data_IF_163245985630
#
_entry.id   IF_163245985630
#
_cell.length_a   1.000
_cell.length_b   1.000
_cell.length_c   1.000
_cell.angle_alpha   90.00
_cell.angle_beta   90.00
_cell.angle_gamma   90.00
#
_symmetry.space_group_name_H-M   'P 1'
#
loop_
_entity.id
_entity.type
_entity.pdbx_description
1 polymer ?
#
# COMPACT_ATOMS: atom_id res chain seq x y z
N UNK A 1 5.89 22.51 53.19
CA UNK A 1 6.34 22.01 51.63
C UNK A 1 5.86 21.03 50.76
N UNK A 2 5.38 21.39 49.57
CA UNK A 2 4.93 20.60 48.80
C UNK A 2 5.48 20.23 48.09
N UNK A 3 5.21 18.55 47.62
CA UNK A 3 6.29 17.95 47.03
C UNK A 3 6.00 17.80 45.45
N UNK A 4 6.75 18.41 44.44
CA UNK A 4 6.48 18.73 43.24
C UNK A 4 6.12 17.61 42.51
N UNK A 5 5.05 18.08 41.83
CA UNK A 5 4.12 16.51 41.35
C UNK A 5 5.38 16.00 40.16
N UNK A 6 5.55 14.75 39.74
CA UNK A 6 6.72 14.47 38.74
C UNK A 6 5.44 14.13 37.90
N UNK A 7 5.19 14.74 36.71
CA UNK A 7 4.92 14.21 35.36
C UNK A 7 5.53 13.23 35.37
N UNK A 8 5.21 11.96 34.94
CA UNK A 8 6.13 10.98 34.24
C UNK A 8 6.24 11.19 32.83
N UNK A 9 7.42 11.03 31.91
CA UNK A 9 6.99 11.31 30.53
C UNK A 9 5.97 10.80 29.76
N UNK A 10 5.71 9.01 29.91
CA UNK A 10 4.43 8.25 29.92
C UNK A 10 3.04 8.99 29.88
N UNK A 11 3.21 9.97 30.86
CA UNK A 11 2.09 10.51 30.77
C UNK A 11 1.25 11.60 29.72
N UNK A 12 2.55 12.51 29.67
CA UNK A 12 2.59 13.44 28.22
C UNK A 12 2.53 12.73 26.92
N UNK A 13 3.47 11.41 26.98
CA UNK A 13 3.12 10.48 25.44
C UNK A 13 1.88 9.75 25.45
N UNK A 14 1.18 9.59 26.05
CA UNK A 14 -0.13 8.90 26.16
C UNK A 14 -1.19 10.22 25.80
N UNK A 15 -0.87 11.43 26.54
CA UNK A 15 -2.08 12.74 25.77
C UNK A 15 -1.44 13.12 24.49
N UNK A 16 -0.32 12.88 23.90
CA UNK A 16 0.16 13.36 22.75
C UNK A 16 -0.45 12.50 21.25
N UNK A 17 -0.67 11.16 22.12
CA UNK A 17 -1.32 10.07 21.11
C UNK A 17 -2.37 10.11 21.07
N UNK A 18 -3.22 9.98 22.25
CA UNK A 18 -4.67 10.09 22.75
C UNK A 18 -5.15 11.45 21.45
N UNK A 19 -4.22 12.60 21.43
CA UNK A 19 -4.84 14.00 20.61
C UNK A 19 -4.61 13.60 19.46
N UNK A 20 -3.62 13.05 19.01
CA UNK A 20 -3.52 12.72 17.23
C UNK A 20 -4.81 11.38 16.58
N UNK A 21 -4.72 10.47 17.68
CA UNK A 21 -6.09 9.49 17.61
C UNK A 21 -7.27 9.93 17.55
N UNK A 22 -7.64 11.54 18.04
CA UNK A 22 -8.85 11.97 18.09
C UNK A 22 -9.00 12.93 16.86
N UNK A 23 -8.06 13.22 15.68
CA UNK A 23 -7.71 13.72 14.90
C UNK A 23 -7.42 13.31 13.55
N UNK A 24 -7.41 12.06 13.72
CA UNK A 24 -6.88 11.04 12.82
C UNK A 24 -8.61 10.97 11.44
N UNK A 25 -8.05 11.34 10.43
CA UNK A 25 -9.37 11.12 9.32
C UNK A 25 -9.27 9.42 9.44
N UNK A 26 -10.58 8.31 8.84
CA UNK A 26 -10.28 7.02 8.80
C UNK A 26 -9.10 7.48 7.70
N UNK A 27 -8.16 6.15 8.32
CA UNK A 27 -7.12 5.83 7.52
C UNK A 27 -7.67 4.87 6.59
N UNK A 28 -7.92 5.58 5.42
CA UNK A 28 -7.88 5.05 3.50
C UNK A 28 -6.38 3.87 3.84
N UNK A 29 -6.25 2.99 3.40
CA UNK A 29 -5.24 2.03 2.50
C UNK A 29 -5.24 3.04 1.02
N UNK A 30 -4.32 3.72 0.84
CA UNK A 30 -4.03 4.28 -0.66
C UNK A 30 -5.48 5.04 -0.99
N UNK A 31 -6.05 6.05 -0.13
CA UNK A 31 -6.68 7.53 -0.41
C UNK A 31 -6.93 7.70 -1.75
N UNK A 32 -5.96 7.47 -2.45
CA UNK A 32 -6.81 7.83 -4.26
C UNK A 32 -6.98 6.73 -5.08
N UNK A 33 -7.06 5.95 -4.48
CA UNK A 33 -7.75 4.57 -5.00
C UNK A 33 -9.37 4.58 -4.86
N UNK A 34 -9.92 4.89 -3.19
CA UNK A 34 -10.99 5.15 -2.67
C UNK A 34 -11.67 6.42 -3.24
N UNK A 35 -10.65 7.32 -3.61
CA UNK A 35 -11.55 8.77 -4.53
C UNK A 35 -11.86 8.42 -5.75
N UNK A 36 -11.21 7.54 -6.33
CA UNK A 36 -11.44 6.95 -7.61
C UNK A 36 -12.83 6.05 -7.65
N UNK A 37 -13.06 4.97 -6.92
CA UNK A 37 -13.89 4.29 -6.85
C UNK A 37 -15.48 5.07 -6.29
N UNK A 38 -15.07 5.41 -4.56
CA UNK A 38 -16.49 6.17 -3.78
C UNK A 38 -16.42 4.75 -2.89
N UNK A 39 -15.23 3.75 -3.17
CA UNK A 39 -15.37 2.65 -2.33
C UNK A 39 -14.77 2.60 -0.78
N UNK A 40 -15.16 2.13 -0.21
CA UNK A 40 -14.60 2.06 1.57
C UNK A 40 -13.70 0.89 1.19
N UNK A 41 -11.92 0.63 2.14
CA UNK A 41 -11.15 -0.10 1.55
C UNK A 41 -11.89 -1.69 2.25
N UNK A 42 -12.65 -1.75 2.96
CA UNK A 42 -13.08 -3.33 2.98
C UNK A 42 -13.76 -3.74 1.66
N UNK A 43 -13.79 -2.78 0.96
CA UNK A 43 -14.89 -3.14 -0.48
C UNK A 43 -13.85 -3.93 -0.93
N UNK A 44 -12.35 -3.26 -0.90
CA UNK A 44 -11.41 -4.40 -1.91
C UNK A 44 -10.77 -5.61 -1.24
N UNK A 45 -10.68 -5.62 0.56
CA UNK A 45 -9.60 -6.28 1.08
C UNK A 45 -10.11 -6.32 2.34
N UNK A 46 -9.97 -8.14 2.33
CA UNK A 46 -10.25 -8.92 3.94
C UNK A 46 -9.40 -7.99 5.35
N UNK A 47 -8.30 -7.88 4.54
CA UNK A 47 -7.61 -7.27 5.57
C UNK A 47 -5.93 -6.57 5.22
N UNK A 48 -6.12 -5.20 4.72
CA UNK A 48 -5.29 -4.40 3.93
C UNK A 48 -3.44 -4.75 4.39
N UNK A 49 -3.13 -5.34 3.17
CA UNK A 49 -2.83 -5.15 2.07
C UNK A 49 -3.84 -6.43 1.19
N UNK A 50 -4.33 -7.59 1.54
CA UNK A 50 -4.83 -8.66 1.32
C UNK A 50 -6.03 -8.63 0.71
N UNK A 51 -6.39 -8.75 -1.09
CA UNK A 51 -7.07 -8.67 -1.83
C UNK A 51 -8.19 -9.71 -1.26
N UNK A 52 -9.64 -8.92 -1.52
CA UNK A 52 -10.66 -10.07 -1.46
C UNK A 52 -11.36 -10.24 -3.03
N UNK A 53 -12.36 -11.07 -3.08
CA UNK A 53 -12.72 -11.30 -4.74
C UNK A 53 -13.06 -9.84 -5.48
N UNK A 54 -13.51 -8.81 -4.86
CA UNK A 54 -13.55 -7.39 -5.63
C UNK A 54 -12.24 -6.99 -5.89
N UNK A 55 -11.30 -6.49 -4.88
CA UNK A 55 -10.02 -6.32 -5.06
C UNK A 55 -9.09 -7.24 -5.93
N UNK A 56 -9.59 -8.27 -6.48
CA UNK A 56 -8.66 -9.15 -7.67
C UNK A 56 -9.29 -8.66 -8.86
N UNK A 57 -10.92 -8.66 -8.67
CA UNK A 57 -11.64 -8.26 -10.21
C UNK A 57 -10.90 -6.61 -10.62
N UNK A 58 -11.04 -5.69 -9.58
CA UNK A 58 -10.46 -4.51 -9.65
C UNK A 58 -9.10 -4.66 -10.25
N UNK A 59 -8.49 -5.21 -9.29
CA UNK A 59 -6.68 -5.44 -9.92
C UNK A 59 -6.56 -5.72 -11.56
N UNK A 60 -7.14 -6.69 -11.25
CA UNK A 60 -7.39 -7.42 -12.90
C UNK A 60 -8.13 -6.75 -14.06
N UNK A 61 -8.89 -5.60 -13.75
CA UNK A 61 -9.35 -4.58 -14.33
C UNK A 61 -8.53 -3.91 -14.65
N UNK A 62 -6.87 -3.80 -14.17
CA UNK A 62 -5.99 -2.97 -14.99
C UNK A 62 -6.49 -1.73 -13.81
N UNK A 63 -6.94 -1.86 -12.72
CA UNK A 63 -6.91 -0.54 -11.56
C UNK A 63 -7.97 0.55 -12.05
N UNK A 64 -8.76 0.28 -13.38
CA UNK A 64 -9.74 1.69 -13.76
C UNK A 64 -11.18 2.19 -13.30
N UNK A 65 -11.74 0.88 -12.54
CA UNK A 65 -13.07 1.21 -12.22
C UNK A 65 -13.17 2.24 -11.13
N UNK A 66 -14.54 3.06 -11.73
CA UNK A 66 -15.17 4.26 -10.91
C UNK A 66 -15.33 5.08 -11.99
N UNK A 67 -16.30 6.26 -11.67
CA UNK A 67 -16.61 7.48 -12.08
C UNK A 67 -15.20 7.83 -13.08
N UNK A 68 -15.00 7.09 -13.78
CA UNK A 68 -13.39 7.69 -14.55
C UNK A 68 -13.90 9.58 -15.46
N UNK A 69 -14.27 10.17 -14.53
CA UNK A 69 -14.51 11.72 -15.18
C UNK A 69 -13.70 12.19 -14.34
N UNK A 70 -12.68 13.34 -14.81
CA UNK A 70 -11.81 14.28 -14.25
C UNK A 70 -12.62 15.39 -15.28
N UNK A 71 -13.99 15.30 -14.86
CA UNK A 71 -14.92 16.39 -15.43
C UNK A 71 -14.98 17.36 -14.30
N UNK A 72 -14.64 18.23 -14.35
CA UNK A 72 -14.85 19.80 -12.93
C UNK A 72 -16.35 20.08 -13.39
N UNK A 73 -16.90 19.67 -12.23
CA UNK A 73 -18.42 20.03 -12.53
C UNK A 73 -18.82 20.65 -11.24
N UNK A 74 -19.22 22.24 -11.06
CA UNK A 74 -19.03 23.20 -10.64
C UNK A 74 -20.23 22.98 -9.26
N UNK A 75 -19.23 23.18 -7.82
CA UNK A 75 -19.74 22.83 -6.01
C UNK A 75 -19.97 22.15 -5.68
N UNK A 76 -18.83 20.95 -5.92
CA UNK A 76 -18.21 20.00 -4.71
C UNK A 76 -16.62 20.48 -5.16
N UNK A 77 -15.47 20.19 -3.71
CA UNK A 77 -14.04 20.20 -4.20
C UNK A 77 -13.64 19.80 -5.61
N UNK A 78 -12.89 20.32 -6.36
CA UNK A 78 -12.16 19.65 -7.68
C UNK A 78 -11.20 18.79 -7.07
N UNK A 79 -11.71 17.74 -5.82
CA UNK A 79 -10.54 16.13 -5.36
C UNK A 79 -10.58 15.60 -6.55
N UNK A 80 -11.46 15.34 -7.40
CA UNK A 80 -11.46 14.40 -8.26
C UNK A 80 -10.62 14.79 -9.71
N UNK A 81 -10.04 16.34 -9.63
CA UNK A 81 -9.01 16.82 -10.58
C UNK A 81 -7.79 16.36 -10.36
N UNK A 82 -7.14 16.67 -8.81
CA UNK A 82 -6.08 16.05 -8.34
C UNK A 82 -5.43 14.66 -9.11
N UNK A 83 -4.53 14.77 -9.67
CA UNK A 83 -3.52 13.38 -9.88
C UNK A 83 -4.00 11.93 -8.63
N UNK A 84 -4.01 10.65 -8.99
CA UNK A 84 -4.30 9.74 -7.81
C UNK A 84 -3.05 9.89 -7.07
N UNK A 85 -2.67 10.86 -5.98
CA UNK A 85 -1.88 10.67 -5.36
C UNK A 85 -2.00 10.19 -4.02
N UNK A 86 -1.46 9.73 -3.01
CA UNK A 86 -1.65 9.63 -1.70
C UNK A 86 -0.57 9.71 -1.13
N UNK A 87 -0.19 9.61 0.62
CA UNK A 87 0.69 9.36 1.29
C UNK A 87 0.40 8.84 2.27
N UNK A 88 1.48 8.08 3.28
CA UNK A 88 1.48 7.35 4.38
C UNK A 88 2.32 7.23 5.06
N UNK A 89 2.08 7.63 6.53
CA UNK A 89 3.51 7.64 7.47
C UNK A 89 2.88 6.31 8.60
N UNK A 90 4.31 5.30 8.51
CA UNK A 90 4.33 4.79 9.97
C UNK A 90 5.27 4.97 10.61
N UNK A 91 4.37 5.20 12.21
CA UNK A 91 5.89 5.59 12.88
C UNK A 91 5.43 4.32 13.85
N UNK A 92 6.92 3.79 14.34
CA UNK A 92 6.84 2.71 15.35
C UNK A 92 7.21 2.77 16.47
N UNK A 93 7.26 1.70 17.72
CA UNK A 93 8.05 1.34 18.65
C UNK A 93 8.70 0.10 18.64
N UNK A 94 10.04 -0.56 18.27
CA UNK A 94 10.50 -1.24 18.50
C UNK A 94 11.15 -1.91 19.54
N UNK A 95 11.04 -3.06 20.61
CA UNK A 95 11.44 -3.41 21.04
C UNK A 95 11.94 -4.79 21.03
N UNK A 96 13.35 -4.71 21.17
CA UNK A 96 14.04 -6.11 21.29
C UNK A 96 14.46 -6.83 22.35
N UNK A 97 14.14 -8.19 22.53
CA UNK A 97 14.31 -8.82 23.92
C UNK A 97 16.35 -8.80 24.23
N UNK A 98 17.14 -8.62 23.14
CA UNK A 98 18.55 -8.23 23.68
C UNK A 98 18.67 -7.26 22.72
N UNK A 99 19.74 -5.86 23.04
CA UNK A 99 20.42 -5.28 22.20
C UNK A 99 21.44 -5.94 21.07
N UNK A 100 21.04 -5.29 19.92
CA UNK A 100 21.70 -5.82 18.58
C UNK A 100 23.11 -4.63 18.99
N UNK A 101 24.05 -6.01 18.51
CA UNK A 101 25.72 -4.74 18.33
C UNK A 101 26.19 -3.22 18.50
N UNK A 102 26.45 -2.60 19.02
CA UNK A 102 26.17 -0.80 18.88
C UNK A 102 24.87 -0.48 18.74
N UNK A 103 23.71 -1.03 19.41
CA UNK A 103 22.46 -0.29 19.08
C UNK A 103 22.19 -0.77 20.11
N UNK A 104 20.79 0.31 20.64
CA UNK A 104 19.89 -0.15 22.39
C UNK A 104 18.97 -1.30 21.41
N UNK A 105 18.47 -1.70 22.83
CA UNK A 105 17.53 -2.82 22.62
C UNK A 105 15.99 -2.44 22.27
N UNK A 106 16.19 -0.29 22.46
CA UNK A 106 14.63 0.00 21.98
C UNK A 106 14.62 1.07 21.20
N UNK A 107 14.14 1.09 20.30
CA UNK A 107 14.46 2.50 18.97
C UNK A 107 12.79 2.98 18.48
N UNK A 108 12.91 4.01 18.92
CA UNK A 108 11.72 5.26 18.14
C UNK A 108 11.78 5.49 16.81
N UNK A 109 10.79 5.54 16.03
CA UNK A 109 10.93 6.10 14.73
C UNK A 109 9.49 7.14 14.55
N UNK A 110 9.76 8.27 14.15
CA UNK A 110 9.07 8.72 14.09
C UNK A 110 9.42 9.86 12.66
N UNK A 111 9.13 9.38 11.30
CA UNK A 111 8.44 8.03 11.06
C UNK A 111 9.44 6.84 10.68
N UNK A 112 9.29 5.81 10.77
CA UNK A 112 9.87 4.67 10.40
C UNK A 112 9.44 4.79 8.80
N UNK A 113 8.70 4.79 8.23
CA UNK A 113 8.40 4.99 6.61
C UNK A 113 7.37 6.21 6.51
N UNK A 114 8.17 7.16 5.55
CA UNK A 114 7.21 8.16 4.73
C UNK A 114 6.91 7.43 3.41
N UNK A 115 5.71 6.91 2.93
CA UNK A 115 5.64 6.73 1.49
C UNK A 115 4.37 7.76 1.06
N UNK A 116 4.82 7.61 -0.76
CA UNK A 116 3.83 8.75 -1.66
C UNK A 116 3.72 7.49 -3.07
N UNK A 117 2.27 7.54 -3.01
CA UNK A 117 1.27 6.52 -3.80
C UNK A 117 1.20 6.87 -5.12
N UNK A 118 1.49 6.68 -6.09
CA UNK A 118 0.20 7.11 -7.46
C UNK A 118 -0.28 5.78 -7.55
N UNK A 119 -1.73 6.14 -7.64
CA UNK A 119 -2.54 4.57 -7.35
C UNK A 119 -4.02 5.08 -7.83
N UNK A 120 -4.30 4.97 -9.22
CA UNK A 120 -5.33 5.23 -9.93
C UNK A 120 -5.25 4.75 -11.44
N UNK A 121 -6.54 5.17 -12.10
CA UNK A 121 -6.13 4.94 -13.21
C UNK A 121 -5.74 6.02 -14.52
N UNK A 122 -5.18 5.86 -15.54
CA UNK A 122 -4.28 6.43 -16.24
C UNK A 122 -5.11 6.36 -17.59
N UNK A 123 -5.88 5.58 -17.87
CA UNK A 123 -6.51 5.92 -19.38
C UNK A 123 -8.36 4.99 -19.26
N UNK A 124 -8.79 4.86 -20.17
CA UNK A 124 -9.87 3.88 -19.92
C UNK A 124 -9.59 2.26 -19.50
N UNK A 125 -8.58 1.95 -19.99
CA UNK A 125 -8.10 0.58 -19.97
C UNK A 125 -6.61 0.39 -19.30
N UNK A 126 -6.16 1.24 -18.96
CA UNK A 126 -4.62 1.63 -18.14
C UNK A 126 -4.79 1.89 -16.69
N UNK A 127 -4.28 1.38 -15.65
CA UNK A 127 -3.95 2.18 -14.31
C UNK A 127 -2.90 1.71 -13.99
N UNK A 128 -2.49 2.24 -12.86
CA UNK A 128 -0.97 1.60 -11.93
C UNK A 128 -1.45 2.22 -10.39
N UNK A 129 -0.43 0.76 -9.86
CA UNK A 129 -0.40 0.97 -8.35
C UNK A 129 1.43 1.51 -8.69
N UNK A 130 1.85 2.56 -7.49
CA UNK A 130 3.60 2.49 -7.82
C UNK A 130 3.60 3.29 -6.12
N UNK A 131 4.42 2.80 -5.58
CA UNK A 131 4.94 3.18 -4.31
C UNK A 131 6.50 3.82 -4.17
N UNK A 132 6.77 4.90 -3.46
CA UNK A 132 7.70 5.58 -2.76
C UNK A 132 8.07 5.50 -1.65
N UNK A 133 9.30 4.53 -1.12
CA UNK A 133 9.55 5.28 0.35
C UNK A 133 10.22 5.93 0.89
N UNK A 134 10.47 6.51 1.72
CA UNK A 134 11.51 7.26 2.89
C UNK A 134 11.50 6.23 3.77
N UNK A 135 12.57 5.43 3.96
CA UNK A 135 12.86 5.00 5.58
C UNK A 135 14.17 5.64 6.16
N UNK A 136 14.09 5.81 7.56
CA UNK A 136 14.71 6.33 8.45
C UNK A 136 16.04 5.52 9.02
N UNK A 137 15.98 4.35 8.61
CA UNK A 137 17.41 3.89 9.31
C UNK A 137 18.24 3.93 8.06
N UNK A 138 17.73 3.98 6.75
CA UNK A 138 18.58 3.83 5.42
C UNK A 138 18.93 5.32 5.10
N UNK A 139 18.02 6.57 5.58
CA UNK A 139 17.94 7.60 5.18
C UNK A 139 17.73 8.04 3.81
N UNK A 140 17.16 7.49 2.65
CA UNK A 140 16.72 7.60 1.93
C UNK A 140 15.44 7.31 1.11
N UNK A 141 14.87 7.77 -0.25
CA UNK A 141 13.57 7.37 -1.09
C UNK A 141 14.08 6.41 -1.71
N UNK A 142 13.50 5.36 -1.46
CA UNK A 142 13.70 4.19 -2.55
C UNK A 142 12.01 3.86 -3.31
N UNK A 143 12.51 3.43 -4.84
CA UNK A 143 11.24 2.85 -5.49
C UNK A 143 11.02 1.59 -4.51
N UNK A 144 9.31 1.26 -4.39
CA UNK A 144 8.77 -0.05 -3.76
C UNK A 144 8.39 -0.47 -4.70
N UNK A 145 6.91 -1.34 -4.43
CA UNK A 145 6.44 -1.95 -5.50
C UNK A 145 5.46 -1.24 -6.35
N UNK A 146 6.12 -1.44 -7.63
CA UNK A 146 5.07 -0.59 -8.65
C UNK A 146 4.42 -1.66 -9.62
N UNK A 147 3.03 -1.48 -10.31
CA UNK A 147 2.06 -2.40 -10.96
C UNK A 147 1.69 -1.73 -11.95
N UNK A 148 2.24 -1.28 -13.25
CA UNK A 148 0.89 -0.77 -14.17
C UNK A 148 0.47 -1.97 -15.25
N UNK A 149 -0.76 -1.68 -15.38
CA UNK A 149 -1.64 -2.59 -15.95
C UNK A 149 -2.72 -2.44 -17.11
N UNK A 150 -2.50 -2.68 -17.86
CA UNK A 150 -3.72 -2.39 -19.23
C UNK A 150 -4.44 -4.07 -19.22
N UNK A 151 -6.24 -3.47 -19.28
CA UNK A 151 -7.08 -5.09 -19.22
C UNK A 151 -7.71 -4.49 -20.29
N UNK A 152 -8.38 -5.16 -20.69
CA UNK A 152 -9.63 -5.16 -22.01
C UNK A 152 -10.60 -6.65 -21.51
N UNK A 153 -12.34 -6.35 -21.86
CA UNK A 153 -12.88 -7.46 -22.21
C UNK A 153 -13.38 -7.83 -23.37
N UNK A 154 -13.50 -9.10 -23.21
CA UNK A 154 -13.73 -9.82 -24.51
C UNK A 154 -14.96 -10.84 -24.40
N UNK A 155 -16.08 -10.38 -24.78
CA UNK A 155 -17.21 -11.30 -24.87
C UNK A 155 -17.59 -12.07 -25.77
N UNK A 156 -18.07 -13.25 -25.65
CA UNK A 156 -17.99 -14.16 -26.42
C UNK A 156 -18.69 -15.26 -26.45
N UNK A 157 -20.30 -15.97 -26.74
CA UNK A 157 -20.81 -17.30 -26.58
C UNK A 157 -21.68 -16.85 -25.16
N UNK A 158 -21.82 -15.62 -24.67
CA UNK A 158 -22.28 -16.00 -23.02
C UNK A 158 -21.25 -15.92 -22.25
N UNK A 159 -19.82 -15.76 -22.66
CA UNK A 159 -18.59 -16.07 -21.53
C UNK A 159 -18.18 -14.34 -21.44
N UNK A 160 -17.31 -14.01 -20.68
CA UNK A 160 -16.52 -12.77 -20.64
C UNK A 160 -14.92 -13.26 -20.32
N UNK A 161 -14.44 -12.42 -21.35
CA UNK A 161 -12.90 -13.24 -20.94
C UNK A 161 -12.00 -11.60 -20.61
N UNK A 162 -11.49 -11.34 -19.32
CA UNK A 162 -10.76 -10.39 -19.18
C UNK A 162 -9.08 -10.53 -19.79
N UNK A 163 -8.71 -9.75 -20.58
CA UNK A 163 -6.94 -10.32 -20.45
C UNK A 163 -6.43 -9.05 -20.36
N UNK A 164 -5.00 -9.10 -20.39
CA UNK A 164 -4.40 -7.63 -19.65
C UNK A 164 -2.89 -7.78 -19.86
N UNK A 165 -2.43 -7.16 -20.00
CA UNK A 165 -0.49 -6.69 -19.88
C UNK A 165 -0.08 -6.01 -18.28
N UNK A 166 0.50 -7.08 -17.71
CA UNK A 166 1.23 -5.77 -16.70
C UNK A 166 2.60 -5.29 -16.76
N UNK A 167 3.10 -4.66 -16.39
CA UNK A 167 4.90 -4.10 -16.15
C UNK A 167 4.84 -3.91 -14.61
N UNK A 168 5.80 -4.35 -14.41
CA UNK A 168 5.96 -4.44 -12.69
C UNK A 168 7.56 -4.07 -12.17
N UNK A 169 7.70 -4.26 -11.08
CA UNK A 169 9.54 -3.92 -10.69
C UNK A 169 9.36 -5.19 -9.62
N UNK A 170 8.58 -6.33 -9.14
CA UNK A 170 8.38 -7.00 -8.30
C UNK A 170 7.82 -8.50 -9.00
N UNK A 171 8.49 -9.26 -9.90
CA UNK A 171 7.21 -10.58 -9.95
C UNK A 171 6.60 -11.00 -8.80
N UNK A 172 6.56 -10.99 -7.91
CA UNK A 172 5.14 -11.28 -7.18
C UNK A 172 3.80 -9.88 -7.59
N UNK A 173 4.59 -9.16 -7.37
CA UNK A 173 3.21 -7.86 -7.32
C UNK A 173 2.46 -8.51 -8.25
N UNK A 174 2.15 -9.18 -8.88
CA UNK A 174 1.42 -9.19 -10.33
C UNK A 174 0.26 -10.33 -9.73
N UNK A 175 0.59 -11.40 -8.75
CA UNK A 175 -0.08 -12.25 -7.59
C UNK A 175 -1.47 -11.78 -7.15
N UNK A 176 -2.42 -11.73 -7.62
CA UNK A 176 -3.81 -11.63 -6.98
C UNK A 176 -4.57 -11.93 -5.77
N UNK A 177 -4.00 -13.66 -5.49
CA UNK A 177 -3.90 -13.87 -4.24
C UNK A 177 -3.92 -13.98 -2.94
N UNK A 178 -2.46 -13.20 -2.99
CA UNK A 178 -1.80 -13.19 -1.97
C UNK A 178 -1.16 -14.37 -1.45
N UNK A 179 -0.34 -14.86 -2.53
CA UNK A 179 -0.17 -16.82 -2.28
C UNK A 179 1.44 -16.37 -2.43
N UNK A 180 2.31 -14.99 -3.16
CA UNK A 180 3.30 -14.98 -2.96
C UNK A 180 3.25 -13.45 -2.03
N UNK A 181 4.90 -13.33 -2.23
CA UNK A 181 5.77 -12.56 -0.97
C UNK A 181 5.06 -11.48 -1.20
N UNK A 182 4.95 -10.22 -2.39
CA UNK A 182 4.76 -9.02 -2.44
C UNK A 182 4.02 -8.40 -1.29
N UNK A 183 2.75 -9.13 -1.14
CA UNK A 183 1.91 -8.42 -0.01
C UNK A 183 1.44 -9.72 0.85
N UNK A 184 2.96 -10.30 1.27
CA UNK A 184 2.16 -11.54 2.01
C UNK A 184 2.63 -11.19 3.65
N UNK A 185 1.83 -11.51 4.94
CA UNK A 185 2.42 -11.12 6.28
C UNK A 185 3.74 -11.22 6.22
N UNK A 186 4.54 -11.00 7.46
CA UNK A 186 3.77 -9.85 8.08
C UNK A 186 3.90 -8.32 7.00
N UNK A 187 2.14 -7.61 7.19
CA UNK A 187 1.91 -6.72 6.41
C UNK A 187 3.34 -5.22 6.40
N UNK A 188 3.43 -4.99 7.89
CA UNK A 188 4.27 -3.80 8.35
C UNK A 188 5.00 -4.31 9.48
N UNK A 189 6.12 -4.54 9.15
CA UNK A 189 7.44 -4.53 9.86
C UNK A 189 8.20 -3.67 10.66
N UNK A 190 9.01 -3.96 11.76
CA UNK A 190 9.51 -3.31 12.36
C UNK A 190 11.51 -3.13 11.13
N UNK A 191 11.73 -1.97 10.98
CA UNK A 191 12.89 -0.85 10.04
C UNK A 191 14.04 -1.75 11.03
N UNK A 192 14.31 -1.81 11.75
CA UNK A 192 15.02 -2.38 13.03
C UNK A 192 15.36 -3.80 13.71
N UNK A 193 14.29 -4.23 14.12
CA UNK A 193 14.11 -5.87 13.99
C UNK A 193 15.20 -6.40 13.49
N UNK A 194 15.98 -7.70 13.65
CA UNK A 194 16.73 -8.36 13.18
C UNK A 194 15.69 -9.40 12.48
N UNK A 195 16.25 -9.60 11.05
CA UNK A 195 15.12 -10.59 10.12
C UNK A 195 16.03 -12.41 9.96
N UNK A 196 15.40 -13.15 9.61
CA UNK A 196 16.30 -14.09 8.84
C UNK A 196 17.35 -13.70 7.52
N UNK A 197 18.67 -13.37 7.79
CA UNK A 197 19.72 -13.76 6.86
C UNK A 197 19.35 -14.59 5.48
N UNK A 198 18.59 -15.37 5.53
CA UNK A 198 18.49 -16.49 4.37
C UNK A 198 16.84 -16.31 4.04
N UNK A 199 16.62 -16.13 2.76
CA UNK A 199 15.21 -16.04 2.09
C UNK A 199 15.66 -16.55 0.97
N UNK A 200 14.58 -17.31 0.21
CA UNK A 200 13.99 -16.95 -1.12
C UNK A 200 14.47 -15.77 -2.01
N UNK A 201 15.22 -16.56 -3.33
CA UNK A 201 15.41 -15.31 -4.65
C UNK A 201 14.20 -14.69 -4.61
N UNK A 202 12.54 -15.05 -4.29
CA UNK A 202 11.41 -14.47 -5.17
C UNK A 202 11.11 -13.84 -3.61
N UNK A 203 11.50 -13.95 -2.51
CA UNK A 203 11.32 -13.49 -1.07
C UNK A 203 11.86 -11.69 -1.18
N UNK A 204 12.09 -11.21 -1.60
CA UNK A 204 12.32 -9.77 -1.64
C UNK A 204 13.77 -9.34 -2.92
N UNK A 205 14.81 -10.24 -2.55
CA UNK A 205 15.89 -9.87 -3.30
C UNK A 205 15.75 -9.58 -4.67
N UNK A 206 14.54 -10.03 -5.49
CA UNK A 206 14.20 -9.34 -7.15
C UNK A 206 13.85 -8.30 -7.13
N UNK A 207 13.07 -7.83 -5.86
CA UNK A 207 11.88 -6.89 -6.00
C UNK A 207 13.38 -5.92 -5.90
N UNK A 208 12.51 -4.35 -6.74
CA UNK A 208 12.91 -3.31 -7.48
C UNK A 208 14.56 -3.21 -8.27
N UNK A 209 14.82 -4.80 -8.29
CA UNK A 209 16.23 -5.42 -9.00
C UNK A 209 15.50 -5.85 -10.09
N UNK A 210 14.67 -5.79 -10.59
CA UNK A 210 13.87 -6.28 -11.99
C UNK A 210 12.94 -5.81 -12.66
N UNK A 211 12.94 -5.66 -13.72
CA UNK A 211 11.47 -4.97 -14.53
C UNK A 211 10.95 -6.22 -14.85
N UNK A 212 9.67 -6.79 -14.81
CA UNK A 212 8.65 -7.95 -15.29
C UNK A 212 7.53 -7.55 -16.09
N UNK A 213 7.36 -8.11 -17.26
CA UNK A 213 6.54 -7.42 -18.36
C UNK A 213 5.69 -9.16 -17.86
N UNK A 214 4.11 -8.81 -18.25
CA UNK A 214 3.75 -10.65 -18.29
C UNK A 214 2.01 -10.54 -18.73
N UNK A 215 1.50 -11.05 -19.25
CA UNK A 215 -0.31 -11.27 -19.72
C UNK A 215 -0.73 -12.07 -18.88
N UNK A 216 -1.95 -11.97 -19.05
CA UNK A 216 -2.50 -12.56 -18.02
C UNK A 216 -4.39 -12.36 -18.35
N UNK A 217 -4.87 -13.58 -18.05
CA UNK A 217 -6.58 -13.86 -18.69
C UNK A 217 -7.41 -14.40 -17.76
N UNK A 218 -8.79 -14.32 -17.51
CA UNK A 218 -9.44 -14.58 -16.66
C UNK A 218 -10.76 -14.78 -17.16
N UNK A 219 -11.15 -15.90 -17.21
CA UNK A 219 -12.71 -16.30 -17.86
C UNK A 219 -13.89 -16.56 -17.06
N UNK A 220 -14.88 -15.86 -17.46
CA UNK A 220 -16.29 -15.40 -16.38
C UNK A 220 -16.07 -15.04 -15.16
N UNK A 221 -15.34 -14.73 -14.89
CA UNK A 221 -14.73 -13.47 -13.33
C UNK A 221 -14.98 -15.11 -12.49
N UNK A 222 -14.88 -16.16 -12.69
CA UNK A 222 -15.24 -17.52 -11.76
C UNK A 222 -13.49 -17.71 -11.10
N UNK A 223 -13.65 -18.44 -9.71
CA UNK A 223 -12.32 -18.46 -9.16
C UNK A 223 -12.51 -20.28 -8.82
#
# INVERSE_FOLDING_TARGET
MKKPIRIHPFFALGLVGASLLAIAPTAGAVPSFARQTGLACNACHTVAPQLNAFGRYFKLHGYVLGPNKLTGGSNKLSISELPPLSAMAIVSDTLTRRAQPGTQNGSVQFPQQLSVFYAGAISEHMGAFAQMTYEQPGDHFSMDNTDVRYARDVNWNNQTLVWGLTLNNNPTVQDVWNSTPAWGFPYISSAVAPTPSASPLIAGPLAQNVAGVGAYAWLNNTW
#
